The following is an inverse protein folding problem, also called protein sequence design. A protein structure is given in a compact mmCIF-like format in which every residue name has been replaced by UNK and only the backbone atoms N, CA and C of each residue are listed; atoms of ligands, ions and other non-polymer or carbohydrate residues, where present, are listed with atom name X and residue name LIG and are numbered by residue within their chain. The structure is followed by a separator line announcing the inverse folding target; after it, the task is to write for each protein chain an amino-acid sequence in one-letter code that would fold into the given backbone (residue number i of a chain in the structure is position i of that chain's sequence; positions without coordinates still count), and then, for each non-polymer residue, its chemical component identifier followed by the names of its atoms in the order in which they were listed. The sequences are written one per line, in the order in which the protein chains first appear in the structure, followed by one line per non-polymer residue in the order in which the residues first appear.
data_IF_115798001459
#
_entry.id   IF_115798001459
#
_cell.length_a   1.000
_cell.length_b   1.000
_cell.length_c   1.000
_cell.angle_alpha   90.00
_cell.angle_beta   90.00
_cell.angle_gamma   90.00
#
_symmetry.space_group_name_H-M   'P 1'
#
loop_
_entity.id
_entity.type
_entity.pdbx_description
1 polymer ?
#
# COMPACT_ATOMS: atom_id res chain seq x y z
N UNK A 1 1.66 5.19 70.12
CA UNK A 1 1.30 4.56 69.04
C UNK A 1 0.48 4.07 68.35
N UNK A 2 1.01 4.95 66.96
CA UNK A 2 -0.18 5.18 65.96
C UNK A 2 -0.77 3.84 65.47
N UNK A 3 -1.96 3.66 65.72
CA UNK A 3 -2.80 2.62 65.06
C UNK A 3 -3.19 2.44 63.52
N UNK A 4 -2.16 2.29 62.31
CA UNK A 4 -2.68 2.13 61.12
C UNK A 4 -3.41 1.26 60.82
N UNK A 5 -4.97 1.71 60.95
CA UNK A 5 -6.32 0.57 60.56
C UNK A 5 -7.17 1.59 59.93
N UNK A 6 -7.30 2.07 58.64
CA UNK A 6 -7.91 3.00 58.05
C UNK A 6 -8.26 3.26 56.63
N UNK A 7 -7.20 2.29 56.00
CA UNK A 7 -6.99 2.79 54.68
C UNK A 7 -7.56 1.27 53.92
N UNK A 8 -7.11 0.22 54.39
CA UNK A 8 -7.35 -0.91 53.33
C UNK A 8 -8.63 -1.06 53.20
N UNK A 9 -9.54 -0.53 54.52
CA UNK A 9 -11.27 -1.11 54.56
C UNK A 9 -11.81 -0.18 52.97
N UNK A 10 -11.33 1.11 52.55
CA UNK A 10 -11.96 1.86 51.89
C UNK A 10 -11.22 1.01 50.46
N UNK A 11 -10.37 0.93 50.20
CA UNK A 11 -9.83 0.17 48.93
C UNK A 11 -10.56 -1.28 48.72
N UNK A 12 -10.62 -1.70 50.02
CA UNK A 12 -11.25 -3.55 49.56
C UNK A 12 -13.02 -3.03 49.04
N UNK A 13 -13.61 -1.72 50.05
CA UNK A 13 -15.10 -0.88 49.48
C UNK A 13 -15.03 -0.63 47.99
N UNK A 14 -14.24 0.07 47.87
CA UNK A 14 -13.97 0.34 46.47
C UNK A 14 -14.09 -0.52 45.07
N UNK A 15 -13.10 -1.50 45.68
CA UNK A 15 -12.72 -2.91 44.76
C UNK A 15 -14.37 -3.74 45.06
N UNK A 16 -14.88 -4.00 45.85
CA UNK A 16 -16.42 -4.60 45.74
C UNK A 16 -17.23 -4.06 45.12
N UNK A 17 -17.09 -2.59 45.21
CA UNK A 17 -17.98 -1.53 44.21
C UNK A 17 -18.01 -1.95 42.86
N UNK A 18 -16.59 -2.04 42.46
CA UNK A 18 -16.44 -2.33 40.84
C UNK A 18 -16.81 -3.16 40.47
N UNK A 19 -17.09 -4.42 41.18
CA UNK A 19 -17.23 -5.85 41.27
C UNK A 19 -18.72 -5.97 41.26
N UNK A 20 -19.50 -5.60 41.87
CA UNK A 20 -21.09 -5.28 41.82
C UNK A 20 -21.68 -4.52 40.67
N UNK A 21 -20.82 -3.76 40.60
CA UNK A 21 -21.57 -2.79 39.24
C UNK A 21 -21.33 -3.74 37.91
N UNK A 22 -21.19 -4.50 38.29
CA UNK A 22 -20.62 -5.85 36.83
C UNK A 22 -22.15 -5.81 36.21
N UNK A 23 -23.12 -4.97 35.64
CA UNK A 23 -24.46 -6.11 35.10
C UNK A 23 -24.30 -3.92 34.03
N UNK A 24 -23.77 -4.22 32.68
CA UNK A 24 -24.02 -2.96 31.43
C UNK A 24 -23.00 -1.85 31.68
N UNK A 25 -21.10 -2.53 31.65
CA UNK A 25 -20.06 -1.76 31.19
C UNK A 25 -20.53 -1.21 29.78
N UNK A 26 -20.91 -0.33 29.32
CA UNK A 26 -20.23 -0.23 28.05
C UNK A 26 -18.87 0.52 27.75
N UNK A 27 -17.76 0.29 28.66
CA UNK A 27 -16.11 0.53 28.40
C UNK A 27 -15.99 -1.05 28.42
N UNK A 28 -16.54 -2.27 28.96
CA UNK A 28 -16.02 -3.10 28.47
C UNK A 28 -16.26 -3.99 27.13
N UNK A 29 -17.08 -3.56 26.62
CA UNK A 29 -18.01 -3.57 25.29
C UNK A 29 -16.99 -2.92 24.00
N UNK A 30 -16.38 -1.80 24.26
CA UNK A 30 -15.59 -1.03 23.69
C UNK A 30 -14.13 -1.44 23.21
N UNK A 31 -13.70 -1.85 24.98
CA UNK A 31 -12.47 -2.61 24.67
C UNK A 31 -12.45 -4.02 24.49
N UNK A 32 -13.73 -4.45 24.14
CA UNK A 32 -13.46 -6.23 23.27
C UNK A 32 -13.75 -6.09 21.82
N UNK A 33 -13.98 -4.86 21.29
CA UNK A 33 -14.42 -4.33 19.99
C UNK A 33 -12.75 -3.53 19.39
N UNK A 34 -11.32 -4.23 19.67
CA UNK A 34 -10.19 -3.37 19.32
C UNK A 34 -10.35 -2.27 18.01
N UNK A 35 -10.59 -2.85 16.98
CA UNK A 35 -10.95 -2.18 15.70
C UNK A 35 -11.81 -1.24 15.66
N UNK A 36 -12.72 -0.74 16.71
CA UNK A 36 -13.77 0.21 16.90
C UNK A 36 -12.93 1.23 17.55
N UNK A 37 -12.33 0.62 18.52
CA UNK A 37 -11.21 1.81 19.76
C UNK A 37 -10.11 2.17 18.76
N UNK A 38 -9.95 1.58 17.43
CA UNK A 38 -8.80 2.12 16.95
C UNK A 38 -8.91 3.28 15.94
N UNK A 39 -10.53 3.20 15.52
CA UNK A 39 -10.89 3.97 14.65
C UNK A 39 -11.09 5.17 15.19
N UNK A 40 -11.87 5.31 16.78
CA UNK A 40 -12.46 6.15 17.60
C UNK A 40 -10.99 7.20 17.98
N UNK A 41 -10.08 6.85 17.79
CA UNK A 41 -8.76 7.11 18.31
C UNK A 41 -8.39 7.41 17.45
N UNK A 42 -8.19 7.66 16.02
CA UNK A 42 -7.56 8.53 14.76
C UNK A 42 -6.83 7.33 14.45
N UNK A 43 -6.57 6.18 14.68
CA UNK A 43 -5.33 5.09 14.07
C UNK A 43 -5.76 4.67 12.85
N UNK A 44 -7.29 4.50 12.07
CA UNK A 44 -8.21 3.61 11.43
C UNK A 44 -7.09 4.15 10.36
N UNK A 45 -7.39 2.73 9.83
CA UNK A 45 -6.51 2.60 8.28
C UNK A 45 -7.15 2.82 7.07
N UNK A 46 -8.06 3.81 7.14
CA UNK A 46 -8.51 4.34 6.39
C UNK A 46 -8.11 5.14 5.22
N UNK A 47 -8.12 4.77 3.98
CA UNK A 47 -7.14 4.93 3.03
C UNK A 47 -7.59 6.66 2.44
N UNK A 48 -7.12 7.59 3.40
CA UNK A 48 -7.34 9.01 2.82
C UNK A 48 -7.24 9.73 1.85
N UNK A 49 -6.17 8.81 0.84
CA UNK A 49 -6.46 9.50 -0.61
C UNK A 49 -6.17 8.05 -1.59
N UNK A 50 -6.53 8.32 -2.68
CA UNK A 50 -6.06 6.56 -3.67
C UNK A 50 -5.11 7.19 -4.72
N UNK A 51 -3.72 6.18 -5.29
CA UNK A 51 -2.98 6.45 -5.89
C UNK A 51 -2.91 5.40 -6.65
N UNK A 52 -3.47 5.41 -8.02
CA UNK A 52 -3.65 4.37 -8.77
C UNK A 52 -2.15 4.56 -10.39
N UNK A 53 -1.52 3.15 -10.53
CA UNK A 53 -0.56 3.62 -11.72
C UNK A 53 -1.09 2.60 -12.29
N UNK A 54 -1.27 2.96 -13.49
CA UNK A 54 -1.37 2.13 -14.99
C UNK A 54 -0.65 2.22 -16.18
N UNK A 55 -0.93 1.56 -16.79
CA UNK A 55 0.37 1.28 -18.34
C UNK A 55 -0.09 0.14 -19.23
N UNK A 56 0.81 -0.28 -20.02
CA UNK A 56 0.52 -1.39 -20.64
C UNK A 56 2.01 -2.16 -20.78
N UNK A 57 1.50 -3.44 -20.99
CA UNK A 57 3.26 -3.98 -21.40
C UNK A 57 2.61 -5.08 -23.00
N UNK A 58 3.98 -4.41 -23.68
CA UNK A 58 3.82 -5.28 -24.93
C UNK A 58 4.79 -6.08 -25.32
N UNK A 59 5.09 -6.76 -25.74
CA UNK A 59 5.82 -7.57 -26.45
C UNK A 59 6.26 -8.07 -28.05
N UNK A 60 7.39 -7.54 -28.28
CA UNK A 60 7.80 -7.02 -30.33
C UNK A 60 9.10 -8.00 -30.48
N UNK A 61 8.67 -8.95 -30.73
CA UNK A 61 10.21 -9.52 -31.37
C UNK A 61 10.80 -8.61 -32.24
N UNK A 62 12.32 -9.04 -32.38
CA UNK A 62 13.22 -8.35 -33.19
C UNK A 62 13.19 -8.51 -34.62
N UNK A 63 12.61 -9.12 -35.53
CA UNK A 63 11.86 -10.02 -36.64
C UNK A 63 10.31 -9.72 -36.95
N UNK A 64 9.35 -8.56 -35.86
CA UNK A 64 7.93 -8.71 -36.20
C UNK A 64 7.80 -7.21 -36.16
N UNK A 65 6.96 -6.78 -36.97
CA UNK A 65 6.67 -5.31 -37.42
C UNK A 65 5.39 -5.43 -36.04
N UNK A 66 4.54 -6.44 -35.31
CA UNK A 66 3.63 -5.84 -34.32
C UNK A 66 4.11 -6.50 -33.03
N UNK A 67 3.83 -5.26 -32.16
CA UNK A 67 3.49 -5.41 -30.91
C UNK A 67 2.39 -6.44 -30.29
N UNK A 68 2.33 -7.85 -29.03
CA UNK A 68 1.30 -7.87 -29.20
C UNK A 68 1.06 -7.91 -27.51
N UNK A 69 -0.24 -7.65 -26.78
CA UNK A 69 0.06 -7.38 -25.54
C UNK A 69 0.58 -8.78 -24.61
N UNK A 70 1.01 -8.60 -23.45
CA UNK A 70 2.12 -9.72 -22.80
C UNK A 70 1.05 -10.01 -21.22
N UNK A 71 0.19 -10.63 -21.20
CA UNK A 71 -0.57 -11.13 -19.92
C UNK A 71 0.16 -11.82 -19.28
N UNK A 72 -0.01 -11.36 -17.48
CA UNK A 72 0.08 -11.89 -16.66
C UNK A 72 2.24 -11.79 -16.06
N UNK A 73 2.25 -10.90 -16.91
CA UNK A 73 3.59 -10.06 -16.30
C UNK A 73 3.65 -9.79 -15.07
N UNK A 74 4.34 -9.94 -13.76
CA UNK A 74 4.13 -9.26 -13.07
C UNK A 74 5.14 -7.62 -13.07
N UNK A 75 4.31 -6.94 -12.60
CA UNK A 75 4.89 -5.50 -12.75
C UNK A 75 5.50 -4.87 -11.91
N UNK A 76 6.62 -4.02 -11.04
CA UNK A 76 6.71 -3.31 -10.06
C UNK A 76 7.06 -2.28 -10.14
N UNK A 77 6.21 -1.35 -8.87
CA UNK A 77 6.70 -0.05 -8.88
C UNK A 77 8.32 0.01 -8.44
N UNK A 78 9.07 0.65 -8.28
CA UNK A 78 10.46 1.08 -7.72
C UNK A 78 10.15 2.94 -7.11
N UNK A 79 10.19 2.98 -6.30
CA UNK A 79 10.45 4.39 -5.83
C UNK A 79 12.36 4.64 -5.31
N UNK A 80 12.66 6.04 -5.80
CA UNK A 80 14.10 5.77 -5.23
C UNK A 80 13.96 7.39 -3.77
N UNK A 81 15.01 7.45 -3.22
CA UNK A 81 14.66 8.87 -2.27
C UNK A 81 16.19 9.50 -2.68
N UNK A 82 15.81 10.49 -2.60
CA UNK A 82 16.94 11.83 -2.45
C UNK A 82 17.37 11.89 -1.55
N UNK A 83 18.22 11.48 -0.57
CA UNK A 83 18.81 11.92 0.61
C UNK A 83 18.63 10.90 1.69
N UNK A 84 18.15 9.70 1.66
CA UNK A 84 18.01 8.77 2.88
C UNK A 84 18.44 7.61 2.14
N UNK A 85 19.11 6.54 3.03
CA UNK A 85 19.27 5.03 2.60
C UNK A 85 17.63 4.46 3.19
N UNK A 86 16.43 4.56 2.42
CA UNK A 86 15.72 3.45 2.18
C UNK A 86 16.60 2.33 2.45
N UNK A 87 16.40 1.37 3.14
CA UNK A 87 17.25 0.45 3.58
C UNK A 87 16.62 -0.90 2.31
N UNK A 88 17.32 -0.68 1.21
CA UNK A 88 17.17 -1.34 0.03
C UNK A 88 17.07 -0.35 -0.95
N UNK A 89 18.38 0.12 -1.65
CA UNK A 89 18.30 0.65 -2.82
C UNK A 89 17.80 -0.09 -3.96
N UNK A 90 16.54 0.55 -4.77
CA UNK A 90 15.79 0.08 -5.64
C UNK A 90 14.82 -0.92 -5.25
N UNK A 91 14.07 -1.18 -4.15
CA UNK A 91 13.07 -2.34 -3.79
C UNK A 91 11.77 -2.24 -4.62
N UNK A 92 11.18 -3.37 -4.75
CA UNK A 92 9.53 -2.33 -5.51
C UNK A 92 8.50 -2.98 -4.21
N UNK A 93 8.24 -1.38 -4.38
CA UNK A 93 7.47 -0.51 -3.16
C UNK A 93 5.49 -1.20 -3.11
N UNK A 94 5.25 -1.32 -4.98
CA UNK A 94 4.16 -1.90 -5.00
C UNK A 94 4.38 -2.94 -6.05
N UNK A 95 3.38 -3.83 -6.40
CA UNK A 95 3.19 -4.94 -7.67
C UNK A 95 2.16 -4.71 -8.54
N UNK A 96 1.75 -4.86 -9.40
CA UNK A 96 0.60 -5.45 -10.26
C UNK A 96 1.00 -6.36 -11.04
N UNK A 97 -0.06 -6.99 -12.12
CA UNK A 97 -0.53 -8.09 -13.11
C UNK A 97 -0.83 -7.44 -14.31
N UNK A 98 -0.59 -7.88 -15.15
CA UNK A 98 -1.15 -7.38 -16.57
C UNK A 98 -2.51 -8.44 -16.63
N UNK A 99 -3.46 -7.57 -17.42
CA UNK A 99 -4.79 -8.84 -18.02
C UNK A 99 -4.29 -9.43 -19.27
N UNK A 100 -5.52 -9.54 -19.69
CA UNK A 100 -5.66 -9.76 -21.09
C UNK A 100 -5.07 -9.18 -22.34
N UNK A 101 -5.23 -7.36 -22.13
CA UNK A 101 -4.84 -6.83 -22.94
C UNK A 101 -3.33 -6.00 -22.64
N UNK A 102 -2.96 -7.05 -21.78
CA UNK A 102 -1.48 -6.54 -20.89
C UNK A 102 -1.48 -5.40 -20.21
N UNK A 103 -2.07 -4.75 -19.81
CA UNK A 103 -3.06 -3.44 -18.97
C UNK A 103 -2.67 -3.82 -17.70
N UNK A 104 -2.01 -3.16 -16.73
CA UNK A 104 -1.67 -3.08 -15.31
C UNK A 104 -2.11 -1.64 -14.45
N UNK A 105 -2.83 -2.20 -13.52
CA UNK A 105 -3.21 -1.30 -12.52
C UNK A 105 -2.31 -1.46 -11.20
N UNK A 106 -1.54 -0.89 -10.49
CA UNK A 106 -1.13 -0.70 -9.10
C UNK A 106 -1.82 0.26 -7.97
N UNK A 107 -2.39 -0.17 -7.62
CA UNK A 107 -2.87 0.43 -5.81
C UNK A 107 -1.29 0.66 -5.35
N UNK A 108 -1.07 1.98 -5.05
CA UNK A 108 0.16 2.53 -3.99
C UNK A 108 -0.38 2.26 -2.68
N UNK A 109 0.47 1.51 -1.65
CA UNK A 109 -0.08 1.57 -0.41
C UNK A 109 0.09 3.22 -0.24
N UNK A 110 -0.79 3.16 1.49
CA UNK A 110 -1.12 3.93 2.02
C UNK A 110 0.11 5.18 2.51
N UNK A 111 1.20 4.67 2.87
CA UNK A 111 2.34 5.14 3.39
C UNK A 111 3.28 5.64 2.52
N UNK A 112 2.81 5.44 0.98
CA UNK A 112 3.55 5.94 -0.32
C UNK A 112 2.98 7.16 -1.26
N UNK A 113 1.38 7.58 -0.11
CA UNK A 113 1.05 8.73 -0.36
C UNK A 113 0.87 9.81 -0.43
N UNK A 114 1.69 10.50 0.07
CA UNK A 114 2.53 11.15 0.78
C UNK A 114 4.13 11.50 -0.06
N UNK A 115 4.32 10.71 -1.10
CA UNK A 115 5.68 10.76 -1.68
C UNK A 115 5.84 11.75 -2.87
N UNK A 116 6.69 13.22 -2.82
CA UNK A 116 6.35 14.23 -3.17
C UNK A 116 7.14 14.03 -4.80
N UNK A 117 6.66 14.49 -5.64
CA UNK A 117 7.02 14.54 -7.16
C UNK A 117 6.89 12.73 -7.58
N UNK A 118 6.17 12.08 -7.04
CA UNK A 118 5.77 10.32 -7.29
C UNK A 118 6.66 10.50 -9.23
N UNK A 119 5.94 11.03 -9.48
CA UNK A 119 6.43 10.92 -11.43
C UNK A 119 7.82 10.56 -11.78
N UNK A 120 8.75 11.52 -10.82
CA UNK A 120 10.09 11.62 -10.87
C UNK A 120 10.85 10.70 -10.43
N UNK A 121 10.33 10.42 -8.90
CA UNK A 121 11.32 9.48 -8.34
C UNK A 121 10.77 8.21 -8.06
N UNK A 122 9.43 7.88 -8.64
CA UNK A 122 8.94 6.18 -8.86
C UNK A 122 9.78 5.96 -10.40
N UNK A 123 9.73 4.79 -10.90
CA UNK A 123 9.84 4.39 -11.79
C UNK A 123 9.16 2.59 -11.95
N UNK A 124 8.30 2.28 -13.29
CA UNK A 124 7.22 1.22 -13.73
C UNK A 124 8.50 0.02 -14.09
N UNK A 125 8.79 -1.01 -13.72
CA UNK A 125 9.84 -2.26 -14.42
C UNK A 125 9.03 -3.78 -14.05
N UNK A 126 9.31 -4.17 -14.87
CA UNK A 126 8.88 -5.42 -15.19
C UNK A 126 9.59 -6.54 -14.51
N UNK A 127 9.23 -7.08 -13.40
CA UNK A 127 9.78 -7.98 -12.16
C UNK A 127 9.91 -9.50 -12.92
N UNK A 128 8.67 -9.99 -13.52
CA UNK A 128 8.30 -11.22 -14.22
C UNK A 128 7.99 -11.40 -15.35
N UNK A 129 8.24 -12.17 -16.27
CA UNK A 129 7.59 -12.78 -17.55
C UNK A 129 7.33 -13.57 -16.95
N UNK A 130 5.76 -14.21 -17.59
CA UNK A 130 4.79 -15.50 -17.35
C UNK A 130 5.88 -16.57 -18.54
N UNK A 131 6.44 -17.41 -17.52
CA UNK A 131 6.98 -18.75 -18.37
C UNK A 131 6.84 -19.34 -19.66
N UNK A 132 5.88 -19.34 -20.04
CA UNK A 132 4.24 -19.68 -21.14
C UNK A 132 4.62 -18.89 -22.17
N UNK A 133 4.93 -17.71 -22.04
CA UNK A 133 5.01 -16.15 -23.17
C UNK A 133 6.12 -16.50 -23.76
N UNK A 134 6.26 -16.51 -25.17
CA UNK A 134 7.01 -16.37 -26.33
C UNK A 134 7.93 -14.98 -26.26
N UNK A 135 8.10 -14.14 -24.93
CA UNK A 135 8.72 -13.22 -25.34
C UNK A 135 9.75 -13.28 -23.81
N UNK A 136 11.48 -13.05 -24.73
CA UNK A 136 12.63 -13.11 -23.57
C UNK A 136 12.92 -11.49 -23.51
N UNK A 137 13.11 -11.48 -22.44
CA UNK A 137 13.37 -9.91 -22.02
C UNK A 137 14.61 -9.37 -22.55
N UNK A 138 15.03 -9.17 -24.49
CA UNK A 138 15.77 -8.73 -24.97
C UNK A 138 16.26 -7.22 -24.94
N UNK A 139 16.49 -6.77 -24.11
CA UNK A 139 17.15 -5.33 -23.70
C UNK A 139 15.66 -4.74 -23.79
N UNK A 140 14.91 -4.49 -22.43
CA UNK A 140 13.85 -3.65 -21.55
C UNK A 140 14.25 -1.86 -22.02
N UNK A 141 13.92 -1.63 -23.52
CA UNK A 141 13.37 0.03 -23.66
C UNK A 141 13.50 0.65 -22.97
N UNK A 142 14.21 1.97 -22.34
CA UNK A 142 14.48 3.05 -21.14
C UNK A 142 12.95 3.21 -20.68
N UNK A 143 12.74 3.17 -19.46
CA UNK A 143 11.39 3.17 -18.65
C UNK A 143 10.92 4.15 -18.79
N UNK A 144 9.91 4.75 -19.75
CA UNK A 144 8.97 5.93 -19.45
C UNK A 144 8.90 6.19 -18.20
N UNK A 145 9.03 7.89 -17.94
CA UNK A 145 8.95 8.71 -16.53
C UNK A 145 7.34 8.07 -16.40
N UNK A 146 7.02 8.15 -15.04
CA UNK A 146 5.60 8.30 -14.80
C UNK A 146 5.04 9.60 -15.18
N UNK A 147 3.60 9.53 -16.08
CA UNK A 147 2.77 10.77 -15.80
C UNK A 147 1.65 11.12 -15.24
N UNK A 148 1.64 12.26 -14.63
CA UNK A 148 0.23 12.54 -13.87
C UNK A 148 -0.97 12.26 -15.17
N UNK A 149 -1.84 11.30 -14.66
CA UNK A 149 -3.14 11.88 -15.75
C UNK A 149 -4.47 12.37 -15.45
N UNK A 150 -4.75 11.89 -13.95
CA UNK A 150 -6.00 12.50 -13.27
C UNK A 150 -5.51 12.90 -12.00
N UNK A 151 -6.01 14.13 -11.54
CA UNK A 151 -6.47 14.48 -10.20
C UNK A 151 -7.76 14.60 -9.52
N UNK A 152 -8.44 14.41 -8.71
CA UNK A 152 -9.60 14.77 -8.05
C UNK A 152 -10.68 13.30 -7.31
N UNK A 153 -10.98 13.91 -6.44
CA UNK A 153 -11.89 13.09 -5.18
C UNK A 153 -11.34 12.11 -4.83
N UNK A 154 -9.40 12.98 -4.11
CA UNK A 154 -8.77 12.39 -3.24
C UNK A 154 -8.00 11.15 -4.00
N UNK A 155 -8.73 11.06 -5.62
CA UNK A 155 -7.43 9.80 -6.67
C UNK A 155 -6.52 10.75 -7.43
N UNK A 156 -5.78 10.28 -7.74
CA UNK A 156 -4.88 10.45 -8.31
C UNK A 156 -3.85 9.42 -9.29
N UNK A 157 -4.47 9.75 -10.97
CA UNK A 157 -4.08 8.21 -11.23
C UNK A 157 -2.69 8.53 -12.03
N UNK A 158 -1.41 7.82 -12.37
CA UNK A 158 -0.37 8.23 -13.23
C UNK A 158 -0.37 7.32 -13.87
N UNK A 159 0.06 7.68 -14.99
CA UNK A 159 0.13 6.50 -16.68
C UNK A 159 1.81 6.24 -16.95
N UNK A 160 2.21 5.04 -16.81
CA UNK A 160 3.26 4.73 -17.17
C UNK A 160 3.80 4.29 -18.58
N UNK A 161 2.71 4.31 -19.33
CA UNK A 161 2.91 4.29 -20.99
C UNK A 161 2.79 2.82 -21.24
N UNK A 162 3.27 2.48 -22.48
CA UNK A 162 3.61 1.35 -22.79
C UNK A 162 4.67 0.58 -22.88
N UNK A 163 5.48 -0.25 -22.52
CA UNK A 163 6.22 -1.08 -21.87
C UNK A 163 6.90 -1.99 -22.78
N UNK A 164 7.41 -1.79 -23.46
CA UNK A 164 7.92 -2.76 -24.68
C UNK A 164 9.06 -3.73 -24.25
N UNK A 165 8.88 -4.76 -24.57
CA UNK A 165 9.88 -6.08 -24.41
C UNK A 165 10.22 -6.31 -25.70
#
# INVERSE_FOLDING_TARGET
MMNYSCGCHTLVMLLLIIVAAGENNPLLELLSNRDEVVQIAGYGEEKLSTVLITGSVTCQPQHQPHAWPLQGAWVGLKCHSHGRKWKGKGSVVARGVTDEFGEFIIDLPSQLHAVPNLEKVCSVKIDRIPKRSFCRAVGVKKQKELSLYSFGNGIRTYNAGNIRI
#
